data_IF_452047668069
#
_entry.id   IF_452047668069
#
_cell.length_a   1.000
_cell.length_b   1.000
_cell.length_c   1.000
_cell.angle_alpha   90.00
_cell.angle_beta   90.00
_cell.angle_gamma   90.00
#
_symmetry.space_group_name_H-M   'P 1'
#
loop_
_entity.id
_entity.type
_entity.pdbx_description
1 polymer ?
#
# COMPACT_ATOMS: atom_id res chain seq x y z
N UNK A 1 -26.88 -20.45 12.11
CA UNK A 1 -27.32 -19.11 12.27
C UNK A 1 -26.57 -18.43 10.73
N UNK A 2 -26.71 -17.61 10.36
CA UNK A 2 -26.27 -16.97 8.56
C UNK A 2 -25.99 -15.65 9.37
N UNK A 3 -24.68 -15.03 9.10
CA UNK A 3 -24.43 -14.10 9.20
C UNK A 3 -23.92 -13.52 7.94
N UNK A 4 -24.45 -12.01 7.95
CA UNK A 4 -24.54 -11.46 6.65
C UNK A 4 -23.47 -9.98 7.02
N UNK A 5 -22.40 -9.97 6.15
CA UNK A 5 -21.40 -8.48 6.15
C UNK A 5 -21.58 -7.92 5.56
N UNK A 6 -22.23 -6.74 5.37
CA UNK A 6 -21.69 -5.49 4.08
C UNK A 6 -20.40 -4.72 3.77
N UNK A 7 -20.60 -3.94 3.09
CA UNK A 7 -19.13 -3.67 3.11
C UNK A 7 -19.07 -2.35 4.11
N UNK A 8 -20.20 -1.88 3.99
CA UNK A 8 -20.32 -0.57 5.11
C UNK A 8 -20.04 -0.65 6.43
N UNK A 9 -20.06 -1.98 6.60
CA UNK A 9 -20.20 -3.03 8.10
C UNK A 9 -18.48 -2.79 8.54
N UNK A 10 -18.23 -3.77 7.28
CA UNK A 10 -16.93 -4.21 7.21
C UNK A 10 -15.51 -2.72 6.97
N UNK A 11 -16.10 -1.51 6.84
CA UNK A 11 -15.57 -0.48 6.26
C UNK A 11 -15.67 0.21 8.28
N UNK A 12 -16.56 0.20 8.69
CA UNK A 12 -16.89 0.61 10.10
C UNK A 12 -15.87 0.22 11.02
N UNK A 13 -15.97 -1.42 10.92
CA UNK A 13 -14.71 -2.19 11.82
C UNK A 13 -13.52 -1.98 11.61
N UNK A 14 -12.82 -1.60 10.31
CA UNK A 14 -11.93 -1.20 10.00
C UNK A 14 -11.51 0.04 10.27
N UNK A 15 -12.45 1.15 10.51
CA UNK A 15 -12.01 2.05 11.03
C UNK A 15 -12.14 1.68 12.46
N UNK A 16 -12.75 1.25 13.28
CA UNK A 16 -12.63 1.06 14.76
C UNK A 16 -11.63 0.31 15.25
N UNK A 17 -11.34 -0.69 14.63
CA UNK A 17 -9.64 -1.24 14.78
C UNK A 17 -8.45 -0.63 14.40
N UNK A 18 -8.59 0.78 13.61
CA UNK A 18 -7.75 1.89 13.73
C UNK A 18 -7.79 2.86 14.75
N UNK A 19 -8.69 2.68 15.12
CA UNK A 19 -8.71 3.87 16.08
C UNK A 19 -8.70 2.82 17.79
N UNK A 20 -8.92 2.15 17.53
CA UNK A 20 -8.41 1.26 19.03
C UNK A 20 -7.09 0.32 19.46
N UNK A 21 -6.49 1.80 20.45
CA UNK A 21 -5.55 1.69 21.11
C UNK A 21 -5.97 1.85 22.64
N UNK A 22 -5.90 1.07 23.27
CA UNK A 22 -6.63 0.18 24.74
C UNK A 22 -7.01 1.66 25.50
N UNK A 23 -8.32 2.00 25.14
CA UNK A 23 -9.16 2.73 26.32
C UNK A 23 -10.62 1.66 26.03
N UNK A 24 -10.78 0.99 27.59
CA UNK A 24 -12.47 1.06 27.76
C UNK A 24 -13.36 0.52 27.22
N UNK A 25 -13.66 -0.46 27.09
CA UNK A 25 -15.05 -1.47 26.40
C UNK A 25 -16.33 -0.81 26.42
N UNK A 26 -16.70 -1.00 25.35
CA UNK A 26 -18.38 -0.96 25.06
C UNK A 26 -18.54 -1.80 23.83
N UNK A 27 -19.53 -2.54 24.67
CA UNK A 27 -20.51 -3.63 23.87
C UNK A 27 -21.06 -3.76 22.95
N UNK A 28 -20.98 -4.32 21.89
CA UNK A 28 -21.77 -4.09 20.70
C UNK A 28 -23.27 -4.76 20.30
N UNK A 29 -24.25 -4.47 20.68
CA UNK A 29 -25.83 -4.85 20.63
C UNK A 29 -25.96 -5.28 19.60
N UNK A 30 -26.21 -6.60 18.55
CA UNK A 30 -26.47 -6.69 17.65
C UNK A 30 -27.63 -7.48 17.20
N UNK A 31 -28.61 -6.03 17.04
CA UNK A 31 -30.14 -6.12 16.88
C UNK A 31 -30.37 -5.45 16.31
N UNK A 32 -29.99 -5.62 15.09
CA UNK A 32 -31.11 -4.96 13.99
C UNK A 32 -32.05 -6.32 13.04
N UNK A 33 -33.43 -6.74 12.87
CA UNK A 33 -33.97 -7.36 12.53
C UNK A 33 -33.76 -7.45 10.87
N UNK A 34 -33.84 -8.52 10.42
CA UNK A 34 -33.59 -9.29 9.03
C UNK A 34 -35.13 -8.96 8.03
N UNK A 35 -35.20 -7.79 7.53
CA UNK A 35 -35.97 -7.70 6.36
C UNK A 35 -35.56 -7.16 4.94
N UNK A 36 -34.35 -6.96 5.08
CA UNK A 36 -33.84 -6.51 3.64
C UNK A 36 -33.40 -8.01 2.85
N UNK A 37 -34.03 -8.40 2.36
CA UNK A 37 -33.82 -9.87 1.10
C UNK A 37 -34.10 -9.45 -0.46
N UNK A 38 -35.51 -8.43 -0.50
CA UNK A 38 -35.96 -7.88 -1.72
C UNK A 38 -35.68 -6.91 -2.21
N UNK A 39 -34.81 -6.31 -1.86
CA UNK A 39 -34.40 -5.03 -2.65
C UNK A 39 -32.92 -4.87 -2.74
N UNK A 40 -32.11 -6.08 -3.39
CA UNK A 40 -31.20 -6.53 -4.23
C UNK A 40 -30.59 -5.71 -5.18
N UNK A 41 -30.07 -4.67 -5.53
CA UNK A 41 -29.47 -4.17 -6.73
C UNK A 41 -28.73 -5.09 -7.51
N UNK A 42 -28.78 -5.08 -8.81
CA UNK A 42 -28.67 -5.87 -9.70
C UNK A 42 -27.27 -5.96 -9.97
N UNK A 43 -26.31 -4.76 -8.89
CA UNK A 43 -24.85 -5.05 -9.14
C UNK A 43 -24.28 -6.27 -7.37
N UNK A 44 -25.15 -6.13 -6.99
CA UNK A 44 -24.76 -7.06 -5.33
C UNK A 44 -24.53 -8.24 -5.79
N UNK A 45 -22.96 -8.69 -5.19
CA UNK A 45 -22.53 -10.04 -5.46
C UNK A 45 -22.79 -10.72 -4.18
N UNK A 46 -23.27 -11.82 -3.91
CA UNK A 46 -22.67 -12.45 -3.02
C UNK A 46 -22.01 -13.89 -3.05
N UNK A 47 -21.11 -14.10 -2.08
CA UNK A 47 -20.26 -14.93 -1.82
C UNK A 47 -20.47 -15.69 -0.46
N UNK A 48 -20.54 -17.00 -0.78
CA UNK A 48 -21.15 -18.09 0.47
C UNK A 48 -19.95 -18.80 0.87
N UNK A 49 -19.51 -18.70 1.81
CA UNK A 49 -18.66 -19.50 2.65
C UNK A 49 -18.97 -20.90 3.50
N UNK A 50 -18.98 -21.89 3.66
CA UNK A 50 -19.27 -23.43 4.13
C UNK A 50 -18.10 -23.56 4.33
N UNK A 51 -17.65 -23.54 5.55
CA UNK A 51 -16.01 -24.18 6.15
C UNK A 51 -15.97 -26.02 6.42
N UNK A 52 -14.42 -26.25 5.90
CA UNK A 52 -14.15 -27.54 6.31
C UNK A 52 -13.17 -27.54 7.59
N UNK A 53 -14.06 -27.99 8.46
CA UNK A 53 -13.25 -28.15 9.70
C UNK A 53 -11.96 -28.64 9.43
N UNK A 54 -10.85 -28.00 9.47
CA UNK A 54 -9.86 -28.13 9.71
C UNK A 54 -8.69 -26.69 9.82
N UNK A 55 -8.55 -25.69 10.56
CA UNK A 55 -7.51 -24.87 10.63
C UNK A 55 -6.34 -24.46 11.13
N UNK A 56 -5.68 -25.36 10.89
CA UNK A 56 -4.06 -25.19 11.39
C UNK A 56 -3.38 -23.81 10.76
N UNK A 57 -2.87 -23.36 11.94
CA UNK A 57 -1.81 -22.21 11.41
C UNK A 57 -0.81 -22.96 11.59
N UNK A 58 0.70 -22.76 10.68
CA UNK A 58 2.21 -22.93 10.96
C UNK A 58 2.76 -22.10 11.07
N UNK A 59 3.35 -21.70 12.09
CA UNK A 59 4.18 -20.48 12.45
C UNK A 59 5.63 -21.39 11.93
N UNK A 60 5.93 -20.95 10.70
CA UNK A 60 7.27 -21.23 10.75
C UNK A 60 8.05 -20.35 10.57
N UNK A 61 9.12 -20.14 11.76
CA UNK A 61 10.40 -19.13 12.06
C UNK A 61 11.68 -19.81 11.14
N UNK A 62 12.01 -18.50 10.34
CA UNK A 62 13.21 -19.20 9.99
C UNK A 62 14.37 -18.23 10.75
N UNK A 63 15.59 -18.41 10.76
CA UNK A 63 16.56 -17.98 10.71
C UNK A 63 17.40 -17.83 9.65
N UNK A 64 17.72 -15.88 9.72
CA UNK A 64 18.43 -15.49 8.54
C UNK A 64 20.20 -15.86 9.35
N UNK A 65 20.61 -16.31 7.93
CA UNK A 65 22.30 -16.33 8.14
C UNK A 65 23.02 -14.93 6.90
N UNK A 66 23.82 -14.79 7.72
CA UNK A 66 25.04 -13.52 7.60
C UNK A 66 25.70 -13.92 6.06
N UNK A 67 25.36 -13.00 5.68
CA UNK A 67 26.45 -12.78 4.32
C UNK A 67 27.44 -11.92 4.28
N UNK A 68 28.75 -11.82 4.56
CA UNK A 68 29.69 -10.95 4.50
C UNK A 68 30.20 -10.40 2.98
N UNK A 69 31.17 -9.24 3.18
CA UNK A 69 31.94 -8.29 2.04
C UNK A 69 32.70 -9.11 1.10
N UNK A 70 32.57 -8.61 -0.13
CA UNK A 70 33.88 -8.24 -0.84
C UNK A 70 33.50 -6.77 -1.63
N UNK A 71 34.30 -6.11 -1.43
CA UNK A 71 35.52 -4.94 -2.42
C UNK A 71 36.30 -6.25 -3.46
N UNK A 72 36.69 -5.58 -4.74
CA UNK A 72 37.52 -4.70 -4.83
C UNK A 72 37.98 -5.16 -6.18
N UNK A 73 38.22 -4.75 -7.46
CA UNK A 73 38.63 -3.11 -7.72
C UNK A 73 39.13 -3.25 -9.45
N UNK A 74 38.94 -1.88 -9.62
CA UNK A 74 39.67 -1.15 -10.43
C UNK A 74 40.13 -1.91 -12.47
N UNK A 75 40.52 -0.55 -13.51
CA UNK A 75 41.78 -0.27 -14.09
C UNK A 75 41.25 0.61 -14.87
N UNK A 76 41.71 2.03 -14.54
CA UNK A 76 42.59 2.40 -15.21
C UNK A 76 42.47 3.10 -16.45
N UNK A 77 42.04 5.16 -16.64
CA UNK A 77 43.25 5.38 -17.32
C UNK A 77 43.40 6.57 -17.22
N UNK A 78 44.41 6.98 -17.66
CA UNK A 78 45.63 7.88 -17.59
C UNK A 78 45.83 9.04 -18.84
N UNK A 79 45.96 10.06 -18.51
CA UNK A 79 46.71 11.22 -19.29
C UNK A 79 46.08 12.91 -19.31
N UNK A 80 47.23 13.49 -19.23
CA UNK A 80 47.24 14.78 -18.44
C UNK A 80 46.86 16.22 -19.30
N UNK A 81 46.98 17.61 -18.59
CA UNK A 81 47.35 19.16 -18.73
C UNK A 81 45.90 19.71 -19.76
N UNK A 82 45.96 20.51 -19.02
CA UNK A 82 45.94 22.20 -19.21
C UNK A 82 45.00 23.11 -18.23
N UNK A 83 45.78 24.04 -17.62
CA UNK A 83 45.19 24.94 -17.09
C UNK A 83 44.17 24.66 -15.84
N UNK A 84 44.91 25.83 -15.00
CA UNK A 84 44.30 26.15 -13.69
C UNK A 84 43.29 27.50 -13.35
N UNK A 85 42.17 26.99 -13.81
CA UNK A 85 41.38 28.39 -13.66
C UNK A 85 40.94 27.99 -11.94
N UNK A 86 40.76 29.13 -11.13
CA UNK A 86 40.49 28.89 -9.59
C UNK A 86 39.15 29.57 -9.50
N UNK A 87 38.41 28.46 -9.74
CA UNK A 87 36.63 28.49 -9.50
C UNK A 87 36.34 29.04 -7.96
N UNK A 88 35.32 29.99 -8.21
CA UNK A 88 34.87 30.54 -6.61
C UNK A 88 34.38 29.55 -5.99
N UNK A 89 35.11 29.16 -4.74
CA UNK A 89 34.09 28.81 -3.49
C UNK A 89 32.97 27.94 -3.43
N UNK A 90 32.65 26.92 -4.14
CA UNK A 90 32.14 25.65 -4.09
C UNK A 90 30.83 25.33 -3.01
N UNK A 91 29.94 26.47 -2.98
CA UNK A 91 29.04 26.14 -2.22
C UNK A 91 28.11 24.69 -2.10
N UNK A 92 28.67 23.84 -1.12
CA UNK A 92 28.22 22.54 -1.15
C UNK A 92 26.99 22.22 -1.67
N UNK A 93 27.15 22.03 -3.18
CA UNK A 93 25.55 21.48 -3.92
C UNK A 93 25.29 20.42 -3.61
N UNK A 94 24.26 20.28 -2.77
CA UNK A 94 23.45 18.71 -2.58
C UNK A 94 23.41 18.01 -3.71
N UNK A 95 23.36 16.91 -3.15
CA UNK A 95 22.78 16.23 -5.12
C UNK A 95 21.47 15.53 -4.84
N UNK A 96 20.69 15.59 -5.80
CA UNK A 96 19.74 16.00 -5.65
C UNK A 96 19.41 14.20 -5.42
N UNK A 97 17.99 13.63 -4.55
CA UNK A 97 17.35 11.87 -4.73
C UNK A 97 16.42 12.65 -4.97
N UNK A 98 15.84 12.08 -6.75
CA UNK A 98 14.40 12.32 -7.05
C UNK A 98 13.57 11.11 -6.17
N UNK A 99 12.19 11.37 -5.80
CA UNK A 99 11.18 10.46 -5.43
C UNK A 99 9.92 10.88 -6.34
N UNK A 100 9.10 9.50 -6.74
CA UNK A 100 8.10 9.83 -7.76
C UNK A 100 6.68 9.75 -7.36
N UNK A 101 6.10 10.51 -6.60
CA UNK A 101 4.88 11.17 -5.98
C UNK A 101 3.47 10.39 -7.11
N UNK A 102 2.99 9.05 -7.26
CA UNK A 102 2.59 8.79 -7.85
C UNK A 102 0.81 8.68 -7.50
N UNK A 103 0.08 9.52 -7.55
CA UNK A 103 -0.90 9.59 -7.06
C UNK A 103 -2.12 10.31 -8.13
N UNK A 104 -3.20 9.62 -7.89
CA UNK A 104 -4.52 10.46 -8.53
C UNK A 104 -4.41 12.09 -8.04
N UNK A 105 -4.66 12.65 -9.51
CA UNK A 105 -4.96 14.23 -9.50
C UNK A 105 -6.17 15.04 -9.20
N UNK A 106 -7.23 13.93 -9.76
CA UNK A 106 -8.43 14.03 -9.27
C UNK A 106 -9.06 14.04 -7.96
N UNK A 107 -9.56 15.22 -7.66
CA UNK A 107 -9.73 15.72 -6.08
C UNK A 107 -11.07 15.12 -5.05
N UNK A 108 -11.47 14.06 -6.14
CA UNK A 108 -12.88 13.44 -5.42
C UNK A 108 -12.04 12.06 -4.81
N UNK A 109 -10.33 11.75 -4.86
CA UNK A 109 -10.26 10.68 -4.01
C UNK A 109 -9.27 11.45 -3.07
N UNK A 110 -9.37 11.05 -1.13
CA UNK A 110 -8.81 11.69 -0.39
C UNK A 110 -7.54 11.92 -0.11
N UNK A 111 -6.67 11.18 -1.31
CA UNK A 111 -5.12 11.19 -1.15
C UNK A 111 -4.99 11.92 -2.80
N UNK A 112 -5.47 12.36 -3.32
CA UNK A 112 -5.13 13.63 -4.18
C UNK A 112 -4.20 14.07 -4.41
N UNK A 113 -3.42 14.37 -5.27
CA UNK A 113 -2.04 14.92 -5.34
C UNK A 113 -2.26 17.06 -4.41
N UNK A 114 -3.51 17.34 -4.71
CA UNK A 114 -3.59 18.72 -4.59
C UNK A 114 -3.51 18.20 -2.62
N UNK A 115 -4.00 17.51 -2.53
CA UNK A 115 -4.55 17.03 -0.94
C UNK A 115 -3.16 16.82 -0.05
N UNK A 116 -1.95 16.06 -0.81
CA UNK A 116 -1.29 15.89 -0.09
C UNK A 116 0.01 16.20 -0.03
N UNK A 117 -0.31 16.81 -1.50
CA UNK A 117 1.21 17.84 -1.46
C UNK A 117 1.83 19.07 -1.17
N UNK A 118 1.00 19.38 0.37
CA UNK A 118 1.36 20.39 1.49
C UNK A 118 1.99 19.62 2.34
N UNK A 119 1.74 18.55 2.69
CA UNK A 119 2.74 17.67 3.58
C UNK A 119 3.82 17.20 2.93
N UNK A 120 3.66 16.80 2.25
CA UNK A 120 5.06 16.09 1.58
C UNK A 120 5.91 17.27 0.94
N UNK A 121 5.60 18.46 0.63
CA UNK A 121 6.56 19.23 0.34
C UNK A 121 7.18 19.82 2.44
N UNK A 122 6.29 20.22 3.39
CA UNK A 122 6.69 20.32 4.58
C UNK A 122 7.66 19.42 5.11
N UNK A 123 7.21 17.97 4.79
CA UNK A 123 8.23 16.96 4.87
C UNK A 123 9.32 17.10 3.96
N UNK A 124 9.85 17.31 2.85
CA UNK A 124 10.66 17.74 2.11
C UNK A 124 11.90 18.49 2.69
N UNK A 125 11.12 19.90 2.98
CA UNK A 125 12.20 20.92 3.63
C UNK A 125 12.51 20.52 4.27
N UNK A 126 11.68 19.79 5.64
CA UNK A 126 12.18 19.93 6.97
C UNK A 126 13.59 18.62 6.66
N UNK A 127 13.37 17.72 6.02
CA UNK A 127 14.04 16.19 6.25
C UNK A 127 15.50 16.67 5.04
N UNK A 128 15.52 17.86 3.96
CA UNK A 128 16.17 18.28 3.47
C UNK A 128 17.58 19.23 4.21
N UNK A 129 16.78 20.22 5.39
CA UNK A 129 17.39 21.06 6.01
C UNK A 129 18.05 20.04 7.25
N UNK A 130 17.35 19.08 7.51
CA UNK A 130 18.14 18.09 8.49
C UNK A 130 19.72 17.77 8.51
N UNK A 131 20.34 17.20 9.33
CA UNK A 131 21.70 16.92 9.44
C UNK A 131 21.80 15.61 8.97
N UNK A 132 20.49 14.62 8.75
CA UNK A 132 20.61 13.36 8.37
C UNK A 132 20.77 13.52 6.77
N UNK A 133 20.44 14.53 5.99
CA UNK A 133 20.73 14.52 4.88
C UNK A 133 21.56 15.40 4.65
N UNK A 134 22.90 15.54 4.50
CA UNK A 134 24.27 16.10 4.79
C UNK A 134 24.45 16.54 3.42
N UNK A 135 24.89 15.52 2.78
CA UNK A 135 25.09 15.27 1.00
C UNK A 135 24.35 15.59 0.18
N UNK A 136 23.25 15.01 0.57
CA UNK A 136 21.67 15.12 -0.45
C UNK A 136 20.67 15.62 -0.31
N UNK A 137 19.69 16.14 -1.04
CA UNK A 137 18.35 17.08 -0.78
C UNK A 137 17.29 15.91 -1.73
N UNK A 138 16.21 16.20 -1.26
CA UNK A 138 15.00 15.15 -1.34
C UNK A 138 14.61 16.23 -2.71
N UNK A 139 14.32 15.85 -4.00
CA UNK A 139 13.33 16.21 -4.74
C UNK A 139 12.14 15.74 -5.13
N UNK A 140 11.07 16.15 -4.68
CA UNK A 140 9.82 15.44 -5.19
C UNK A 140 9.21 16.16 -6.35
N UNK A 141 8.96 14.92 -7.50
CA UNK A 141 8.32 14.94 -8.59
C UNK A 141 6.70 14.46 -8.30
N UNK A 142 5.92 14.83 -9.23
CA UNK A 142 4.42 14.48 -9.05
C UNK A 142 4.37 14.03 -10.57
N UNK A 143 3.23 12.87 -10.78
CA UNK A 143 2.75 12.10 -11.89
C UNK A 143 0.99 11.52 -10.85
N UNK A 144 0.11 12.08 -12.49
CA UNK A 144 -1.04 11.64 -11.73
C UNK A 144 -1.30 10.04 -12.42
N UNK A 145 -1.58 9.23 -11.46
CA UNK A 145 -1.82 7.93 -11.37
C UNK A 145 -2.76 7.39 -11.95
N UNK A 146 -3.98 8.36 -12.19
CA UNK A 146 -5.60 8.27 -12.70
C UNK A 146 -6.47 7.53 -11.51
N UNK A 147 -5.65 6.53 -10.52
CA UNK A 147 -6.31 5.57 -10.14
C UNK A 147 -6.47 4.20 -10.99
N UNK A 148 -5.62 4.30 -11.95
CA UNK A 148 -5.77 3.46 -13.09
C UNK A 148 -4.13 2.41 -13.44
N UNK A 149 -4.92 1.11 -14.02
CA UNK A 149 -3.72 0.37 -13.80
C UNK A 149 -2.99 0.93 -14.78
N UNK A 150 -3.66 1.11 -16.05
CA UNK A 150 -2.39 1.52 -17.17
C UNK A 150 -1.67 2.92 -16.72
N UNK A 151 -2.25 3.61 -16.51
CA UNK A 151 -1.83 5.30 -16.24
C UNK A 151 -0.70 5.31 -15.24
N UNK A 152 -1.34 4.63 -14.49
CA UNK A 152 0.45 4.21 -13.35
C UNK A 152 0.84 3.84 -13.59
N UNK A 153 1.48 2.65 -14.63
CA UNK A 153 2.61 1.98 -14.88
C UNK A 153 2.70 2.87 -16.54
N UNK A 154 2.31 3.45 -17.01
CA UNK A 154 2.49 4.33 -18.15
C UNK A 154 3.66 5.22 -17.55
N UNK A 155 3.22 6.42 -16.46
CA UNK A 155 3.83 7.16 -15.77
C UNK A 155 5.07 6.33 -14.95
N UNK A 156 5.18 5.59 -13.93
CA UNK A 156 5.96 4.49 -13.56
C UNK A 156 7.26 4.29 -14.78
N UNK A 157 6.97 4.14 -15.80
CA UNK A 157 7.65 3.57 -16.75
C UNK A 157 8.76 5.39 -17.29
N UNK A 158 7.85 5.97 -17.81
CA UNK A 158 8.29 7.03 -18.14
C UNK A 158 9.61 8.00 -17.31
N UNK A 159 8.92 7.83 -15.84
CA UNK A 159 9.87 8.12 -15.31
C UNK A 159 11.70 8.06 -14.64
N UNK A 160 11.07 6.28 -14.75
CA UNK A 160 11.96 5.16 -14.74
C UNK A 160 13.29 5.41 -15.50
N UNK A 161 13.08 5.61 -17.24
CA UNK A 161 13.52 5.63 -18.34
C UNK A 161 13.92 6.92 -18.53
N UNK A 162 13.50 7.96 -18.29
CA UNK A 162 14.06 9.21 -18.13
C UNK A 162 14.96 9.30 -17.22
N UNK A 163 15.88 8.21 -16.13
CA UNK A 163 16.45 8.58 -15.34
C UNK A 163 16.21 9.13 -13.88
N UNK A 164 14.88 9.69 -13.59
CA UNK A 164 14.63 10.77 -12.82
C UNK A 164 14.05 10.10 -11.56
N UNK A 165 14.31 8.50 -11.49
CA UNK A 165 13.50 8.19 -10.00
C UNK A 165 14.45 7.28 -8.95
N UNK A 166 14.78 7.28 -7.89
CA UNK A 166 15.11 6.55 -6.97
C UNK A 166 14.30 5.93 -6.17
N UNK A 167 12.75 6.40 -5.83
CA UNK A 167 12.09 5.65 -5.48
C UNK A 167 10.39 6.43 -5.52
N UNK A 168 9.60 5.59 -5.32
CA UNK A 168 8.48 5.69 -5.51
C UNK A 168 7.70 6.20 -4.04
N UNK A 169 6.64 7.01 -4.14
CA UNK A 169 5.12 7.45 -3.21
C UNK A 169 4.22 6.97 -3.60
N UNK A 170 3.76 6.21 -3.29
CA UNK A 170 2.10 5.61 -3.87
C UNK A 170 2.49 4.47 -5.02
N UNK A 171 2.13 4.07 -6.18
CA UNK A 171 0.35 4.14 -5.99
C UNK A 171 -0.34 4.05 -4.55
N UNK A 172 -1.41 4.49 -4.35
CA UNK A 172 -2.84 4.73 -3.09
C UNK A 172 -3.47 3.66 -3.61
N UNK A 173 -3.77 3.29 -4.76
CA UNK A 173 -4.67 2.68 -5.25
C UNK A 173 -4.23 0.74 -5.37
N UNK A 174 -5.13 0.06 -5.04
CA UNK A 174 -4.64 -1.54 -5.22
C UNK A 174 -4.25 -1.50 -6.33
N UNK A 175 -5.64 -1.31 -7.51
CA UNK A 175 -5.03 -1.86 -8.43
C UNK A 175 -4.11 -1.34 -9.69
N UNK A 176 -3.82 0.19 -9.22
CA UNK A 176 -2.75 0.48 -9.93
C UNK A 176 -0.99 0.16 -9.11
N UNK A 177 -1.13 -0.06 -7.85
CA UNK A 177 -0.05 -0.29 -7.32
C UNK A 177 0.46 -1.96 -7.41
N UNK A 178 -0.42 -2.92 -8.22
CA UNK A 178 -0.03 -4.36 -8.17
C UNK A 178 0.94 -4.44 -9.39
N UNK A 179 1.27 -3.44 -10.41
CA UNK A 179 2.16 -3.71 -11.62
C UNK A 179 3.21 -2.93 -11.23
N UNK A 180 2.84 -2.12 -10.70
CA UNK A 180 4.01 -0.55 -9.89
C UNK A 180 4.97 -1.56 -9.32
N UNK A 181 4.60 -2.32 -8.28
CA UNK A 181 5.03 -2.99 -7.05
C UNK A 181 6.01 -4.53 -7.72
N UNK A 182 5.44 -4.66 -8.72
CA UNK A 182 5.88 -6.24 -9.40
C UNK A 182 7.24 -5.54 -10.30
N UNK A 183 6.74 -4.41 -10.93
CA UNK A 183 8.03 -4.28 -11.53
C UNK A 183 9.08 -3.17 -11.17
N UNK A 184 8.90 -2.65 -9.52
CA UNK A 184 9.58 -2.00 -9.01
C UNK A 184 10.75 -3.40 -8.46
N UNK A 185 10.52 -4.15 -8.04
CA UNK A 185 11.65 -4.77 -8.19
C UNK A 185 12.71 -5.41 -9.18
N UNK A 186 12.28 -5.49 -10.02
CA UNK A 186 13.42 -5.46 -11.14
C UNK A 186 14.15 -4.52 -11.68
N UNK A 187 14.03 -3.32 -11.67
CA UNK A 187 14.35 -1.89 -11.23
C UNK A 187 15.09 -1.31 -9.93
N UNK A 188 14.94 -2.39 -9.06
CA UNK A 188 15.46 -2.21 -7.54
C UNK A 188 15.38 -0.81 -7.06
N UNK A 189 13.94 -0.77 -7.12
CA UNK A 189 13.39 0.67 -6.50
C UNK A 189 12.71 0.17 -5.22
N UNK A 190 13.02 1.07 -4.25
CA UNK A 190 12.03 1.22 -3.20
C UNK A 190 10.04 1.90 -3.44
N UNK A 191 9.65 0.86 -3.31
CA UNK A 191 8.31 2.03 -3.31
C UNK A 191 7.26 1.69 -1.76
N UNK A 192 7.08 3.07 -1.34
CA UNK A 192 6.68 3.25 -0.30
C UNK A 192 5.06 4.03 -0.34
N UNK A 193 4.11 2.71 0.00
CA UNK A 193 2.67 3.67 0.55
C UNK A 193 2.18 3.31 1.64
N UNK A 194 1.10 4.75 1.67
CA UNK A 194 0.13 4.83 3.06
C UNK A 194 -0.91 3.93 2.29
N UNK A 195 -1.43 3.10 1.25
CA UNK A 195 -2.72 2.49 0.72
C UNK A 195 -2.06 0.93 0.31
N UNK A 196 -2.91 0.71 -0.84
CA UNK A 196 -2.46 -0.61 -1.33
C UNK A 196 -2.83 -2.11 0.17
N UNK A 197 -4.40 -1.46 0.17
CA UNK A 197 -4.82 -2.07 1.59
C UNK A 197 -5.43 -3.92 1.20
N UNK A 198 -5.07 -4.58 0.12
CA UNK A 198 -5.77 -5.59 0.00
C UNK A 198 -4.54 -6.40 0.59
N UNK A 199 -5.24 -7.89 0.81
CA UNK A 199 -4.43 -9.08 1.34
C UNK A 199 -3.10 -9.26 0.79
N UNK A 200 -3.31 -9.61 -0.72
CA UNK A 200 -2.11 -10.10 -1.48
C UNK A 200 -0.44 -9.33 -1.65
N UNK A 201 -0.78 -8.00 -0.98
CA UNK A 201 0.56 -7.30 -1.18
C UNK A 201 1.21 -7.91 0.49
N UNK A 202 0.50 -8.76 1.37
CA UNK A 202 1.29 -9.16 1.83
C UNK A 202 1.24 -10.77 2.10
N UNK A 203 0.34 -11.23 1.70
CA UNK A 203 0.94 -13.06 1.22
C UNK A 203 1.73 -13.27 0.28
N UNK A 204 2.10 -12.43 -0.76
CA UNK A 204 2.96 -12.13 -1.95
C UNK A 204 3.96 -11.33 -1.71
N UNK A 205 4.13 -10.83 -0.23
CA UNK A 205 5.82 -9.87 -0.17
C UNK A 205 7.11 -10.30 -0.60
N UNK A 206 7.24 -11.62 -0.34
CA UNK A 206 8.16 -12.00 -0.60
C UNK A 206 8.43 -12.37 -2.24
N UNK A 207 7.59 -12.72 -2.82
CA UNK A 207 8.18 -13.06 -4.11
C UNK A 207 7.54 -11.82 -5.37
N UNK A 208 6.62 -11.39 -5.12
CA UNK A 208 6.08 -10.22 -6.11
C UNK A 208 6.43 -8.78 -5.39
N UNK A 209 6.29 -8.79 -4.77
CA UNK A 209 6.25 -7.30 -3.58
C UNK A 209 7.11 -6.85 -2.67
N UNK A 210 8.63 -7.49 -3.25
CA UNK A 210 9.72 -7.80 -2.17
C UNK A 210 9.97 -5.68 -1.93
N UNK A 211 10.27 -5.26 -3.00
CA UNK A 211 10.64 -3.48 -2.80
C UNK A 211 9.56 -2.85 -2.10
N UNK A 212 8.25 -3.33 -1.88
CA UNK A 212 6.90 -2.73 -1.79
C UNK A 212 6.82 -2.13 -0.03
N UNK A 213 6.99 -1.11 0.66
CA UNK A 213 6.73 -0.94 2.27
C UNK A 213 5.19 0.04 2.03
N UNK A 214 4.56 -0.80 3.07
CA UNK A 214 3.32 -0.63 3.37
C UNK A 214 3.29 0.42 5.00
N UNK A 215 2.92 2.11 4.77
CA UNK A 215 2.63 2.79 6.11
C UNK A 215 1.82 3.25 6.67
N UNK A 216 0.47 2.56 6.01
CA UNK A 216 -0.30 2.70 6.38
C UNK A 216 -1.51 1.76 6.44
N UNK A 217 -3.03 1.79 6.63
CA UNK A 217 -3.92 0.63 6.65
C UNK A 217 -3.78 -0.60 5.78
N UNK A 218 -4.04 -1.65 6.23
CA UNK A 218 -4.12 -3.08 5.69
C UNK A 218 -5.78 -3.75 6.03
N UNK A 219 -6.10 -4.48 5.69
CA UNK A 219 -7.69 -5.23 5.33
C UNK A 219 -7.36 -6.69 6.21
N UNK A 220 -5.43 -6.83 6.09
CA UNK A 220 -5.10 -8.00 7.04
C UNK A 220 -5.79 -7.71 8.39
N UNK A 221 -5.50 -6.51 9.03
CA UNK A 221 -6.28 -6.55 10.86
C UNK A 221 -7.62 -7.06 10.60
N UNK A 222 -8.24 -6.64 9.70
CA UNK A 222 -10.15 -6.48 10.00
C UNK A 222 -10.09 -7.90 9.57
N UNK A 223 -9.46 -8.78 8.77
CA UNK A 223 -9.50 -10.12 8.55
C UNK A 223 -9.27 -10.63 9.40
N UNK A 224 -8.24 -10.78 10.04
CA UNK A 224 -7.57 -11.61 11.44
C UNK A 224 -8.37 -11.36 12.64
N UNK A 225 -9.05 -10.23 13.24
CA UNK A 225 -10.17 -9.95 13.73
C UNK A 225 -11.45 -10.46 13.94
N UNK A 226 -11.99 -10.74 12.32
CA UNK A 226 -13.55 -11.55 11.72
C UNK A 226 -12.66 -13.28 11.78
N UNK A 227 -11.50 -13.88 11.61
CA UNK A 227 -11.28 -15.00 11.65
C UNK A 227 -11.27 -15.18 13.05
N UNK A 228 -10.89 -14.34 13.99
CA UNK A 228 -10.48 -14.89 15.53
C UNK A 228 -12.17 -14.54 16.04
N UNK A 229 -13.16 -13.53 15.94
CA UNK A 229 -14.04 -13.74 16.36
C UNK A 229 -15.01 -14.37 15.97
N UNK A 230 -15.10 -15.11 14.37
CA UNK A 230 -15.48 -16.38 14.41
C UNK A 230 -15.42 -17.79 14.51
N UNK A 231 -13.78 -18.17 15.33
CA UNK A 231 -13.87 -19.33 15.78
C UNK A 231 -14.29 -19.21 17.19
N UNK A 232 -14.18 -17.62 18.46
CA UNK A 232 -14.25 -17.93 18.99
C UNK A 232 -16.14 -18.10 19.63
N UNK A 233 -17.07 -17.76 18.62
CA UNK A 233 -18.34 -18.09 18.47
C UNK A 233 -18.71 -19.69 17.77
N UNK A 234 -17.56 -19.92 17.39
CA UNK A 234 -18.02 -21.15 16.22
C UNK A 234 -18.99 -21.08 14.93
N UNK A 235 -18.69 -19.89 14.94
CA UNK A 235 -19.27 -19.99 13.45
C UNK A 235 -18.50 -20.29 12.21
N UNK A 236 -19.20 -21.45 11.57
CA UNK A 236 -18.75 -22.10 10.43
C UNK A 236 -19.59 -22.06 9.06
N UNK A 237 -20.75 -20.75 8.95
CA UNK A 237 -21.01 -20.57 7.65
C UNK A 237 -21.11 -18.90 7.74
N UNK A 238 -20.75 -18.50 6.92
CA UNK A 238 -20.96 -17.01 6.42
C UNK A 238 -21.29 -16.60 5.17
N UNK A 239 -22.00 -15.51 4.95
CA UNK A 239 -22.12 -15.05 3.39
C UNK A 239 -21.71 -13.84 3.47
N UNK A 240 -21.05 -13.26 2.53
CA UNK A 240 -21.16 -11.75 2.50
C UNK A 240 -21.41 -11.27 1.07
N UNK A 241 -22.04 -10.12 1.29
CA UNK A 241 -22.87 -9.36 0.56
C UNK A 241 -22.53 -8.15 0.22
N UNK A 242 -21.77 -7.65 -0.77
CA UNK A 242 -21.05 -6.36 -1.56
C UNK A 242 -21.72 -5.47 -2.79
N UNK A 243 -21.90 -4.36 -2.99
CA UNK A 243 -21.49 -4.31 -4.31
C UNK A 243 -20.39 -3.87 -4.68
N UNK A 244 -19.57 -4.44 -6.24
CA UNK A 244 -18.27 -4.65 -6.10
C UNK A 244 -16.98 -2.98 -6.58
N UNK A 245 -18.55 -2.70 -6.79
CA UNK A 245 -18.08 -0.92 -7.15
C UNK A 245 -18.44 -0.34 -5.60
N UNK A 246 -19.11 -0.17 -4.72
CA UNK A 246 -19.39 0.40 -3.65
C UNK A 246 -18.34 1.07 -2.82
N UNK A 247 -18.27 2.07 -2.28
CA UNK A 247 -17.88 3.01 -1.93
C UNK A 247 -16.44 3.41 -2.49
N UNK A 248 -16.62 3.50 -3.95
CA UNK A 248 -15.28 3.68 -5.25
C UNK A 248 -14.73 5.24 -5.10
N UNK A 249 -15.98 6.04 -4.19
CA UNK A 249 -15.11 8.04 -3.81
C UNK A 249 -14.25 7.35 -2.78
N UNK A 250 -13.63 6.44 -2.11
CA UNK A 250 -12.92 6.38 -1.05
C UNK A 250 -11.65 5.57 -2.39
N UNK A 251 -11.83 4.69 -3.12
CA UNK A 251 -11.03 3.74 -3.19
C UNK A 251 -11.57 3.01 -4.66
N UNK A 252 -11.29 2.94 -5.98
CA UNK A 252 -11.94 1.91 -7.02
C UNK A 252 -11.97 0.46 -6.51
N UNK A 253 -13.23 -0.36 -6.32
CA UNK A 253 -13.13 -1.47 -5.89
C UNK A 253 -13.19 -1.73 -4.75
N UNK A 254 -13.48 -0.72 -4.10
CA UNK A 254 -12.80 -0.93 -2.13
C UNK A 254 -13.29 -2.38 -2.02
N UNK A 255 -14.64 -2.04 -1.82
CA UNK A 255 -15.71 -3.15 -1.15
C UNK A 255 -15.06 -4.71 -1.65
N UNK A 256 -14.93 -4.37 -3.05
CA UNK A 256 -14.53 -6.03 -3.78
C UNK A 256 -13.44 -6.38 -2.91
N UNK A 257 -12.03 -5.73 -3.56
CA UNK A 257 -10.78 -6.02 -2.70
C UNK A 257 -10.85 -5.81 -1.56
N UNK A 258 -11.41 -5.42 -0.11
CA UNK A 258 -11.83 -5.96 0.98
C UNK A 258 -12.75 -7.62 0.91
N UNK A 259 -13.33 -7.59 0.67
CA UNK A 259 -14.52 -9.19 0.66
C UNK A 259 -13.90 -10.35 -0.08
N UNK A 260 -13.06 -10.04 -0.75
CA UNK A 260 -12.23 -10.82 -1.65
C UNK A 260 -10.71 -11.10 -0.12
N UNK A 261 -10.57 -10.32 -0.32
CA UNK A 261 -9.22 -10.34 1.66
C UNK A 261 -9.95 -11.29 2.52
N UNK A 262 -11.07 -11.32 2.78
CA UNK A 262 -11.86 -11.88 3.69
C UNK A 262 -12.12 -13.47 2.85
N UNK A 263 -12.72 -13.77 2.43
CA UNK A 263 -13.33 -14.63 1.37
C UNK A 263 -11.87 -15.82 1.36
N UNK A 264 -10.75 -15.47 1.05
CA UNK A 264 -9.73 -16.02 0.78
C UNK A 264 -8.98 -16.19 2.06
N UNK A 265 -9.30 -15.53 3.31
CA UNK A 265 -8.74 -16.04 4.91
C UNK A 265 -10.22 -17.26 5.56
N UNK A 266 -10.82 -17.68 4.86
CA UNK A 266 -11.74 -18.57 5.44
C UNK A 266 -11.55 -19.97 4.49
N UNK A 267 -11.57 -19.71 3.35
CA UNK A 267 -11.19 -20.77 2.07
C UNK A 267 -9.54 -21.17 2.61
#
# INVERSE_FOLDING_TARGET
MRIYLSCECLLTLNAALLCMTPSSGSSFSADTPVQALSDFDKNTEIVKYEGRHNFAVSHRRHKFHHFKDLSSSSLIDSSPFLGSLKEPNKMSSKTPVYILVLLPKSTNYLFSIERVSPAIALATDNVTSSQFLARHRLVTLYADSMCHIAEAMNEAITFYIKGKVHAFFGPVCDYSMAPVARQAKYWNLPVITSGAMARDFSASKKTLYSTLTRVGSSFNTLIEFLVTLFREYNYSKVNLVYEPNGQGHILDKLCHVMTDGIHNAFT
#
